data_IF_494716465657
#
_entry.id   IF_494716465657
#
_cell.length_a   1.000
_cell.length_b   1.000
_cell.length_c   1.000
_cell.angle_alpha   90.00
_cell.angle_beta   90.00
_cell.angle_gamma   90.00
#
_symmetry.space_group_name_H-M   'P 1'
#
loop_
_entity.id
_entity.type
_entity.pdbx_description
1 polymer ?
#
# COMPACT_ATOMS: atom_id res chain seq x y z
N UNK A 1 35.44 -6.87 23.39
CA UNK A 1 35.39 -6.56 21.98
C UNK A 1 33.80 -7.12 21.51
N UNK A 2 33.17 -6.74 20.94
CA UNK A 2 32.03 -7.12 20.15
C UNK A 2 31.64 -7.68 19.05
N UNK A 3 31.09 -9.12 18.88
CA UNK A 3 30.48 -9.76 17.61
C UNK A 3 30.57 -9.11 16.40
N UNK A 4 30.50 -7.65 16.51
CA UNK A 4 30.45 -6.35 15.53
C UNK A 4 31.61 -6.78 14.64
N UNK A 5 32.62 -6.80 15.69
CA UNK A 5 34.41 -6.78 15.36
C UNK A 5 34.74 -8.31 14.13
N UNK A 6 33.99 -9.16 14.36
CA UNK A 6 34.18 -10.36 13.84
C UNK A 6 33.29 -10.55 12.30
N UNK A 7 32.42 -9.75 12.52
CA UNK A 7 31.58 -9.62 11.34
C UNK A 7 32.21 -8.82 9.80
N UNK A 8 32.93 -7.98 10.52
CA UNK A 8 33.61 -7.08 9.55
C UNK A 8 35.25 -7.63 9.40
N UNK A 9 35.53 -8.37 10.07
CA UNK A 9 36.57 -8.93 9.64
C UNK A 9 36.15 -10.31 8.79
N UNK A 10 35.42 -11.02 8.61
CA UNK A 10 35.11 -12.17 7.63
C UNK A 10 34.63 -11.51 6.76
N UNK A 11 34.31 -10.31 6.63
CA UNK A 11 33.64 -9.92 5.20
C UNK A 11 34.48 -9.32 4.17
N UNK A 12 35.85 -9.07 5.00
CA UNK A 12 37.29 -8.09 4.13
C UNK A 12 38.67 -9.19 3.99
N UNK A 13 38.20 -10.40 4.88
CA UNK A 13 39.22 -11.57 4.21
C UNK A 13 38.99 -12.36 3.19
N UNK A 14 38.57 -12.12 2.32
CA UNK A 14 38.35 -12.84 1.24
C UNK A 14 38.92 -11.67 -0.20
N UNK A 15 39.38 -10.39 -0.29
CA UNK A 15 39.63 -9.38 -0.72
C UNK A 15 41.62 -9.63 -1.48
N UNK A 16 41.82 -10.11 -2.22
CA UNK A 16 43.11 -10.03 -2.69
C UNK A 16 43.65 -8.78 -2.63
N UNK A 17 44.72 -8.99 -1.90
CA UNK A 17 45.89 -8.18 -1.98
C UNK A 17 47.21 -7.49 -2.77
N UNK A 18 46.61 -7.58 -3.73
CA UNK A 18 47.42 -6.75 -5.07
C UNK A 18 46.48 -6.73 -6.38
N UNK A 19 46.15 -5.26 -6.15
CA UNK A 19 47.36 -4.66 -7.51
C UNK A 19 46.85 -3.40 -6.96
N UNK A 20 47.89 -2.48 -7.01
CA UNK A 20 47.99 -0.86 -7.10
C UNK A 20 47.32 -0.23 -8.56
N UNK A 21 46.02 0.16 -8.21
CA UNK A 21 45.58 0.87 -9.35
C UNK A 21 46.33 1.91 -9.10
N UNK A 22 47.03 2.13 -10.67
CA UNK A 22 47.59 3.44 -10.85
C UNK A 22 46.41 4.25 -11.08
N UNK A 23 46.18 5.27 -10.45
CA UNK A 23 44.90 6.16 -10.68
C UNK A 23 45.10 7.43 -11.83
N UNK A 24 45.32 6.57 -12.79
CA UNK A 24 45.37 8.26 -14.06
C UNK A 24 44.45 8.49 -13.57
N UNK A 25 44.83 10.19 -13.77
CA UNK A 25 43.81 11.36 -13.16
C UNK A 25 43.18 11.84 -13.90
N UNK A 26 42.69 11.11 -15.14
CA UNK A 26 42.18 12.19 -16.49
C UNK A 26 40.72 10.94 -17.29
N UNK A 27 40.52 9.93 -16.45
CA UNK A 27 39.63 8.61 -17.13
C UNK A 27 38.53 8.46 -16.33
N UNK A 28 38.59 8.68 -15.18
CA UNK A 28 37.57 7.90 -14.04
C UNK A 28 36.02 8.70 -13.86
N UNK A 29 36.02 10.08 -14.14
CA UNK A 29 34.93 10.69 -14.20
C UNK A 29 33.71 10.40 -15.11
N UNK A 30 34.55 10.30 -16.43
CA UNK A 30 33.54 10.28 -17.53
C UNK A 30 32.91 8.47 -17.44
N UNK A 31 33.86 7.98 -17.08
CA UNK A 31 33.65 6.27 -16.53
C UNK A 31 32.70 6.03 -15.79
N UNK A 32 32.57 6.98 -14.92
CA UNK A 32 31.54 6.92 -13.68
C UNK A 32 30.60 7.18 -14.03
N UNK A 33 30.28 8.89 -14.76
CA UNK A 33 28.92 9.32 -15.56
C UNK A 33 27.95 8.49 -15.99
N UNK A 34 29.21 7.33 -17.11
CA UNK A 34 28.48 6.59 -17.86
C UNK A 34 28.05 5.17 -17.46
N UNK A 35 28.88 4.88 -16.41
CA UNK A 35 28.22 3.88 -15.92
C UNK A 35 26.83 4.43 -14.80
N UNK A 36 26.62 5.38 -14.23
CA UNK A 36 25.43 6.14 -13.72
C UNK A 36 24.08 6.02 -15.12
N UNK A 37 24.74 6.76 -16.07
CA UNK A 37 23.57 6.55 -17.14
C UNK A 37 23.15 5.34 -17.48
N UNK A 38 23.99 4.34 -17.70
CA UNK A 38 23.53 2.90 -18.01
C UNK A 38 22.84 2.18 -16.97
N UNK A 39 22.94 2.60 -15.16
CA UNK A 39 22.56 1.95 -14.39
C UNK A 39 21.06 2.70 -14.33
N UNK A 40 20.89 4.04 -14.76
CA UNK A 40 19.54 5.07 -14.61
C UNK A 40 18.56 3.95 -15.79
N UNK A 41 19.19 4.32 -16.86
CA UNK A 41 18.66 3.09 -18.06
C UNK A 41 17.98 1.47 -17.90
N UNK A 42 18.82 1.05 -17.35
CA UNK A 42 18.47 -0.44 -16.81
C UNK A 42 17.50 -0.19 -15.64
N UNK A 43 17.44 0.88 -14.72
CA UNK A 43 16.34 0.82 -13.60
C UNK A 43 14.89 0.99 -14.11
N UNK A 44 15.40 2.35 -15.21
CA UNK A 44 13.87 2.94 -15.98
C UNK A 44 13.38 1.42 -16.42
N UNK A 45 13.92 0.68 -17.21
CA UNK A 45 13.41 -0.96 -17.67
C UNK A 45 12.71 -1.88 -16.26
N UNK A 46 13.05 -1.57 -15.42
CA UNK A 46 12.39 -2.36 -14.18
C UNK A 46 11.24 -1.58 -13.58
N UNK A 47 11.25 -0.07 -13.43
CA UNK A 47 10.24 0.52 -13.25
C UNK A 47 8.62 0.04 -14.13
N UNK A 48 9.08 0.09 -15.31
CA UNK A 48 7.52 0.00 -16.34
C UNK A 48 7.18 -1.77 -15.43
N UNK A 49 8.07 -2.92 -15.02
CA UNK A 49 7.26 -4.09 -14.72
C UNK A 49 6.67 -3.70 -13.40
N UNK A 50 7.69 -3.00 -12.55
CA UNK A 50 6.76 -2.41 -10.96
C UNK A 50 5.53 -1.91 -11.17
N UNK A 51 5.41 -0.84 -11.95
CA UNK A 51 3.97 -0.42 -11.96
C UNK A 51 3.13 -1.33 -12.56
N UNK A 52 3.34 -2.21 -13.67
CA UNK A 52 2.23 -3.24 -14.22
C UNK A 52 1.96 -3.85 -12.71
N UNK A 53 3.01 -5.04 -12.43
CA UNK A 53 2.69 -5.84 -11.01
C UNK A 53 1.83 -4.63 -10.00
N UNK A 54 1.96 -3.63 -9.71
CA UNK A 54 1.34 -2.75 -8.79
C UNK A 54 -0.22 -2.54 -9.57
N UNK A 55 0.13 -2.40 -10.96
CA UNK A 55 -1.34 -2.15 -11.35
C UNK A 55 -2.17 -3.35 -10.93
N UNK A 56 -1.77 -4.24 -11.56
CA UNK A 56 -2.59 -5.89 -11.28
C UNK A 56 -2.81 -6.22 -9.96
N UNK A 57 -1.88 -5.53 -9.25
CA UNK A 57 -2.14 -5.54 -7.00
C UNK A 57 -3.24 -4.81 -7.20
N UNK A 58 -3.28 -3.77 -7.84
CA UNK A 58 -4.70 -2.52 -7.28
C UNK A 58 -6.04 -2.69 -7.90
N UNK A 59 -5.77 -3.69 -8.80
CA UNK A 59 -7.10 -4.18 -10.19
C UNK A 59 -7.23 -2.86 -10.52
N UNK A 60 -6.54 -2.02 -11.16
CA UNK A 60 -6.49 -1.14 -11.95
C UNK A 60 -6.87 -1.06 -12.97
N UNK A 61 -7.58 -0.41 -13.83
CA UNK A 61 -7.94 -0.36 -15.70
C UNK A 61 -6.48 -0.13 -16.27
N UNK A 62 -6.33 -0.48 -17.43
CA UNK A 62 -5.48 -0.49 -18.19
C UNK A 62 -5.28 0.99 -18.57
N UNK A 63 -4.27 1.72 -18.34
CA UNK A 63 -3.85 2.92 -19.18
C UNK A 63 -3.96 3.10 -20.66
N UNK A 64 -4.63 4.58 -20.51
CA UNK A 64 -5.02 4.14 -22.07
C UNK A 64 -3.32 4.74 -22.57
N UNK A 65 -3.21 4.04 -23.64
CA UNK A 65 -1.54 4.29 -24.96
C UNK A 65 -1.54 5.28 -25.25
N UNK A 66 -0.31 6.12 -24.88
CA UNK A 66 0.31 7.11 -25.47
C UNK A 66 0.31 7.31 -26.44
N UNK A 67 -0.32 7.94 -27.38
CA UNK A 67 -0.13 7.90 -29.23
C UNK A 67 1.73 8.43 -29.57
N UNK A 68 2.63 7.68 -30.21
CA UNK A 68 3.55 7.21 -30.58
C UNK A 68 4.22 8.63 -30.82
N UNK A 69 3.66 10.05 -31.39
CA UNK A 69 4.17 11.70 -31.52
C UNK A 69 3.54 12.14 -30.15
N UNK A 70 2.94 11.89 -29.20
CA UNK A 70 2.43 12.80 -27.92
C UNK A 70 3.34 13.44 -27.59
N UNK A 71 3.55 14.89 -27.56
CA UNK A 71 4.70 15.53 -27.14
C UNK A 71 4.97 15.20 -25.23
N UNK A 72 6.00 15.82 -24.76
CA UNK A 72 6.03 15.29 -23.45
C UNK A 72 5.18 16.33 -22.69
N UNK A 73 5.45 17.00 -22.96
CA UNK A 73 3.74 18.32 -22.34
C UNK A 73 2.86 17.80 -22.51
N UNK A 74 2.29 17.05 -23.31
CA UNK A 74 0.86 16.66 -23.78
C UNK A 74 0.96 15.53 -23.25
N UNK A 75 1.95 14.40 -22.96
CA UNK A 75 1.83 13.71 -21.70
C UNK A 75 1.88 13.79 -20.70
N UNK A 76 2.46 14.98 -20.18
CA UNK A 76 2.47 15.62 -18.80
C UNK A 76 1.24 16.17 -18.10
N UNK A 77 0.35 16.35 -19.31
CA UNK A 77 -1.19 17.09 -19.00
C UNK A 77 -1.77 16.09 -18.78
N UNK A 78 -1.57 15.16 -18.75
CA UNK A 78 -2.45 12.99 -18.57
C UNK A 78 -1.96 12.61 -17.74
N UNK A 79 -0.82 13.24 -16.91
CA UNK A 79 -0.46 12.67 -15.26
C UNK A 79 -1.53 12.95 -14.35
N UNK A 80 -1.60 12.66 -13.34
CA UNK A 80 -2.41 12.75 -12.47
C UNK A 80 -1.62 13.95 -11.23
N UNK A 81 -2.07 14.32 -10.47
CA UNK A 81 -1.62 16.25 -10.06
C UNK A 81 -0.43 15.73 -9.02
N UNK A 82 -0.26 14.94 -8.56
CA UNK A 82 0.82 15.04 -7.56
C UNK A 82 1.89 14.60 -8.64
N UNK A 83 1.94 14.07 -9.66
CA UNK A 83 3.01 13.33 -10.93
C UNK A 83 3.33 14.46 -11.59
N UNK A 84 2.34 15.64 -11.89
CA UNK A 84 2.61 16.88 -12.84
C UNK A 84 3.44 17.72 -12.18
N UNK A 85 3.19 17.99 -10.70
CA UNK A 85 4.03 19.18 -9.70
C UNK A 85 4.64 18.34 -9.54
N UNK A 86 5.67 16.78 -9.66
CA UNK A 86 6.83 16.28 -9.42
C UNK A 86 7.33 16.26 -10.90
N UNK A 87 6.68 16.30 -12.25
CA UNK A 87 7.55 16.71 -13.47
C UNK A 87 7.53 17.95 -13.47
N UNK A 88 6.83 18.98 -12.71
CA UNK A 88 7.14 20.37 -13.53
C UNK A 88 8.13 20.94 -12.50
N UNK A 89 8.56 20.58 -11.38
CA UNK A 89 9.49 20.78 -10.29
C UNK A 89 10.85 20.32 -11.39
N UNK A 90 10.83 18.93 -11.39
CA UNK A 90 11.78 18.17 -12.25
C UNK A 90 12.50 19.34 -13.79
N UNK A 91 11.25 19.64 -14.51
CA UNK A 91 11.53 20.12 -15.50
C UNK A 91 12.22 21.98 -15.51
N UNK A 92 12.01 22.47 -14.05
CA UNK A 92 12.84 23.74 -13.85
C UNK A 92 14.07 23.50 -13.28
N UNK A 93 13.79 22.34 -12.36
CA UNK A 93 15.29 21.78 -12.18
C UNK A 93 16.19 21.98 -13.09
N UNK A 94 15.99 20.58 -14.52
CA UNK A 94 16.85 20.51 -15.46
C UNK A 94 17.02 22.21 -16.23
N UNK A 95 16.20 22.79 -16.27
CA UNK A 95 16.16 23.79 -17.30
C UNK A 95 17.22 25.15 -16.91
N UNK A 96 17.26 25.13 -15.36
CA UNK A 96 17.96 26.12 -14.42
C UNK A 96 19.42 25.13 -14.65
N UNK A 97 19.78 23.82 -14.22
CA UNK A 97 20.92 23.29 -14.90
C UNK A 97 21.30 23.48 -15.66
N UNK A 98 20.75 23.53 -16.82
CA UNK A 98 21.47 23.51 -18.37
C UNK A 98 21.13 25.43 -18.94
N UNK A 99 20.65 26.51 -17.93
CA UNK A 99 20.92 27.57 -17.73
C UNK A 99 22.39 28.13 -17.23
N UNK A 100 22.85 27.58 -16.07
CA UNK A 100 24.24 27.54 -15.32
C UNK A 100 25.13 27.30 -16.31
N UNK A 101 24.74 25.82 -16.68
CA UNK A 101 25.97 24.66 -17.77
C UNK A 101 26.12 25.43 -18.97
N UNK A 102 25.49 26.53 -19.20
CA UNK A 102 25.58 27.88 -20.24
C UNK A 102 25.99 28.35 -20.16
N UNK A 103 25.72 29.15 -18.99
CA UNK A 103 26.49 30.60 -18.18
C UNK A 103 28.23 30.41 -17.72
N UNK A 104 28.49 29.44 -17.44
CA UNK A 104 29.40 28.77 -16.71
C UNK A 104 30.19 27.93 -17.25
N UNK A 105 30.36 27.45 -18.83
CA UNK A 105 30.78 26.42 -19.67
C UNK A 105 31.05 25.70 -19.26
N UNK A 106 29.94 25.23 -18.21
CA UNK A 106 30.36 23.87 -18.06
C UNK A 106 29.89 22.70 -18.25
N UNK A 107 30.32 21.27 -18.40
CA UNK A 107 29.15 20.09 -18.85
C UNK A 107 27.57 19.90 -18.68
N UNK A 108 27.03 19.93 -19.41
CA UNK A 108 25.68 19.45 -19.23
C UNK A 108 25.60 17.87 -18.96
N UNK A 109 24.90 17.58 -17.95
CA UNK A 109 24.77 16.32 -17.29
C UNK A 109 23.48 15.91 -18.19
N UNK A 110 23.73 14.35 -18.37
CA UNK A 110 22.32 13.87 -19.13
C UNK A 110 21.05 13.78 -18.16
N UNK A 111 19.96 14.59 -18.25
CA UNK A 111 19.22 14.09 -17.58
C UNK A 111 17.90 13.16 -18.37
N UNK A 112 17.40 12.11 -17.59
CA UNK A 112 16.44 11.16 -17.86
C UNK A 112 15.43 11.02 -17.91
N UNK A 113 14.78 11.54 -17.06
CA UNK A 113 13.09 11.64 -16.73
C UNK A 113 12.19 12.19 -17.80
N UNK A 114 11.21 11.63 -18.32
CA UNK A 114 10.24 12.31 -19.01
C UNK A 114 9.02 11.96 -18.67
N UNK A 115 7.89 12.60 -18.80
CA UNK A 115 6.61 12.48 -18.30
C UNK A 115 6.45 10.73 -18.80
N UNK A 116 6.15 10.39 -19.73
CA UNK A 116 6.16 9.20 -20.12
C UNK A 116 6.43 8.26 -19.32
N UNK A 117 7.89 8.57 -18.67
CA UNK A 117 8.05 7.70 -17.29
C UNK A 117 7.50 8.05 -16.02
N UNK A 118 6.76 8.61 -15.90
CA UNK A 118 5.42 8.79 -15.35
C UNK A 118 3.85 8.30 -14.80
N UNK A 119 3.80 8.27 -16.32
CA UNK A 119 2.63 7.43 -17.09
C UNK A 119 2.67 6.11 -16.23
N UNK A 120 1.30 5.75 -16.65
CA UNK A 120 0.45 6.32 -15.98
C UNK A 120 0.32 6.50 -14.68
N UNK A 121 1.17 6.41 -13.60
CA UNK A 121 1.14 6.39 -11.91
C UNK A 121 2.59 6.14 -11.65
N UNK A 122 2.96 6.66 -10.94
CA UNK A 122 4.27 7.32 -10.08
C UNK A 122 4.59 5.66 -9.27
N UNK A 123 5.60 5.18 -9.01
CA UNK A 123 5.94 4.05 -8.16
C UNK A 123 7.09 4.86 -7.13
N UNK A 124 7.39 3.99 -5.67
CA UNK A 124 8.69 4.39 -5.14
C UNK A 124 9.80 3.90 -5.66
N UNK A 125 10.19 3.20 -6.26
CA UNK A 125 11.33 3.02 -7.44
C UNK A 125 11.63 4.13 -8.66
N UNK A 126 10.34 4.69 -8.96
CA UNK A 126 10.61 5.84 -9.41
C UNK A 126 11.39 7.47 -9.02
N UNK A 127 10.88 7.56 -7.73
CA UNK A 127 11.16 8.45 -6.81
C UNK A 127 12.59 7.92 -6.56
N UNK A 128 13.39 6.91 -6.04
CA UNK A 128 14.84 6.88 -6.27
C UNK A 128 15.40 7.06 -7.33
N UNK A 129 15.17 7.51 -8.24
CA UNK A 129 15.63 7.55 -9.69
C UNK A 129 15.88 8.33 -10.63
N UNK A 130 14.32 9.25 -10.01
CA UNK A 130 14.50 10.70 -9.72
C UNK A 130 15.63 11.42 -9.28
N UNK A 131 15.58 10.86 -7.37
CA UNK A 131 16.53 11.67 -6.74
C UNK A 131 18.20 11.14 -7.23
N UNK A 132 18.34 10.03 -7.99
CA UNK A 132 19.49 9.89 -9.01
C UNK A 132 19.81 10.59 -9.57
N UNK A 133 19.21 11.10 -10.52
CA UNK A 133 19.46 12.05 -11.58
C UNK A 133 19.52 13.38 -11.83
N UNK A 134 18.68 13.90 -10.20
CA UNK A 134 19.12 15.03 -10.13
C UNK A 134 20.22 15.55 -8.99
N UNK A 135 21.41 14.30 -8.58
CA UNK A 135 22.32 14.58 -8.16
C UNK A 135 23.49 14.68 -9.42
N UNK A 136 23.13 14.70 -10.06
CA UNK A 136 24.11 15.12 -11.62
C UNK A 136 24.21 17.12 -11.44
N UNK A 137 22.97 17.25 -11.36
CA UNK A 137 23.02 19.00 -11.67
C UNK A 137 23.33 19.45 -10.48
N UNK A 138 24.01 18.74 -9.35
CA UNK A 138 24.91 19.26 -8.40
C UNK A 138 26.11 19.32 -8.13
N UNK A 139 26.95 18.33 -9.39
CA UNK A 139 28.15 18.48 -9.89
C UNK A 139 28.19 19.84 -10.61
N UNK A 140 27.24 20.75 -11.56
CA UNK A 140 27.44 21.54 -12.24
C UNK A 140 27.37 23.12 -11.77
N UNK A 141 26.82 22.51 -10.02
CA UNK A 141 26.49 23.84 -8.93
C UNK A 141 27.56 23.70 -8.41
N UNK A 142 27.76 22.77 -8.52
CA UNK A 142 29.57 22.79 -7.73
C UNK A 142 31.07 23.65 -8.43
N UNK A 143 30.54 23.04 -9.59
CA UNK A 143 31.36 23.83 -10.87
C UNK A 143 31.59 25.17 -11.07
N UNK A 144 30.29 25.22 -11.06
CA UNK A 144 30.24 26.61 -11.38
C UNK A 144 29.90 28.06 -10.20
N UNK A 145 29.33 27.46 -8.77
CA UNK A 145 29.87 28.49 -7.68
C UNK A 145 30.40 27.46 -6.33
N UNK A 146 31.21 27.01 -6.64
CA UNK A 146 32.38 26.63 -5.72
C UNK A 146 31.90 27.64 -4.27
N UNK A 147 32.36 28.79 -4.67
CA UNK A 147 32.30 29.49 -3.01
C UNK A 147 31.18 29.33 -2.23
N UNK A 148 29.99 29.34 -2.92
CA UNK A 148 28.57 30.01 -2.44
C UNK A 148 28.23 27.63 -2.35
N UNK A 149 28.39 27.11 -2.82
CA UNK A 149 27.85 26.29 -2.55
C UNK A 149 28.29 25.09 -1.40
N UNK A 150 29.92 25.56 -1.13
CA UNK A 150 30.74 24.79 0.11
C UNK A 150 29.98 25.64 1.33
N UNK A 151 29.07 26.54 1.38
CA UNK A 151 28.66 26.87 2.37
C UNK A 151 27.28 26.47 2.99
N UNK A 152 26.48 25.21 1.87
CA UNK A 152 25.60 24.56 2.18
C UNK A 152 26.53 23.41 3.30
N UNK A 153 25.38 22.63 4.50
CA UNK A 153 26.21 21.78 5.09
C UNK A 153 25.50 20.66 4.25
N UNK A 154 26.38 19.62 4.44
CA UNK A 154 26.42 18.08 3.76
C UNK A 154 25.11 17.50 4.07
N UNK A 155 24.38 17.90 5.38
CA UNK A 155 23.14 17.47 5.90
C UNK A 155 21.85 18.42 6.17
N UNK A 156 21.96 19.72 4.90
CA UNK A 156 21.34 21.17 5.24
C UNK A 156 19.64 20.31 5.19
N UNK A 157 19.13 21.35 6.13
CA UNK A 157 17.52 20.55 5.98
C UNK A 157 16.91 21.57 4.75
N UNK A 158 15.87 20.99 4.53
CA UNK A 158 14.89 21.63 3.03
C UNK A 158 14.59 23.28 3.56
N UNK A 159 14.43 23.77 4.66
CA UNK A 159 14.38 25.08 5.39
C UNK A 159 15.86 25.94 5.04
N UNK A 160 17.07 25.35 5.20
CA UNK A 160 18.55 25.77 5.13
C UNK A 160 18.82 25.94 3.83
N UNK A 161 18.71 25.05 2.66
CA UNK A 161 18.34 24.83 1.27
C UNK A 161 17.20 26.31 0.46
N UNK A 162 16.47 26.31 1.16
CA UNK A 162 15.48 27.37 0.81
C UNK A 162 16.10 29.13 1.22
N UNK A 163 16.73 28.88 2.44
CA UNK A 163 17.10 30.10 3.21
C UNK A 163 18.47 30.67 2.32
N UNK A 164 19.37 29.70 1.38
CA UNK A 164 20.12 29.68 0.88
C UNK A 164 19.90 30.07 -0.70
N UNK A 165 19.50 29.64 -0.75
CA UNK A 165 18.42 30.24 -1.88
C UNK A 165 18.34 31.06 -2.03
N UNK A 166 17.23 31.83 -1.17
CA UNK A 166 16.59 33.36 -0.94
C UNK A 166 18.10 34.37 -0.84
N UNK A 167 18.88 34.16 -0.49
CA UNK A 167 20.13 34.54 0.05
C UNK A 167 21.07 35.01 -1.34
N UNK A 168 20.67 34.43 -2.36
CA UNK A 168 21.69 34.35 -3.78
C UNK A 168 21.04 35.26 -4.17
N UNK A 169 22.22 35.80 -5.00
CA UNK A 169 21.50 36.61 -6.27
C UNK A 169 21.80 36.15 -8.11
N UNK A 170 22.02 35.02 -8.06
CA UNK A 170 21.70 34.05 -9.20
C UNK A 170 20.80 33.34 -9.38
N UNK A 171 19.54 34.01 -10.58
CA UNK A 171 18.23 33.70 -10.28
C UNK A 171 18.48 31.80 -10.63
N UNK A 172 18.91 31.53 -11.65
CA UNK A 172 19.37 30.28 -12.36
C UNK A 172 20.42 29.48 -10.58
N UNK A 173 20.95 29.54 -10.02
CA UNK A 173 21.16 29.07 -9.03
C UNK A 173 20.02 28.57 -7.91
N UNK A 174 19.51 30.12 -8.05
CA UNK A 174 18.13 29.84 -7.28
C UNK A 174 17.29 28.73 -7.29
N UNK A 175 16.70 29.00 -8.52
CA UNK A 175 16.03 28.25 -9.32
C UNK A 175 16.42 26.66 -8.94
N UNK A 176 17.50 26.55 -9.59
CA UNK A 176 17.77 25.49 -9.20
C UNK A 176 17.79 24.64 -8.02
N UNK A 177 18.47 25.57 -6.86
CA UNK A 177 17.99 24.64 -5.76
C UNK A 177 16.56 24.68 -5.04
N UNK A 178 15.63 25.60 -5.36
CA UNK A 178 14.27 25.57 -4.95
C UNK A 178 13.51 24.58 -5.88
N UNK A 179 13.83 24.47 -7.05
CA UNK A 179 13.18 22.95 -7.98
C UNK A 179 13.75 22.08 -7.11
N UNK A 180 15.13 21.78 -6.82
CA UNK A 180 15.43 20.79 -6.05
C UNK A 180 14.73 20.20 -4.91
N UNK A 181 14.16 21.22 -3.85
CA UNK A 181 13.28 21.09 -2.74
C UNK A 181 12.32 20.96 -3.00
N UNK A 182 11.84 21.52 -3.86
CA UNK A 182 10.26 21.14 -4.31
C UNK A 182 10.12 19.63 -5.16
N UNK A 183 11.47 18.61 -6.05
CA UNK A 183 11.18 17.60 -6.38
C UNK A 183 11.00 16.57 -4.77
N UNK A 184 12.26 16.93 -4.15
CA UNK A 184 11.35 16.18 -2.82
C UNK A 184 10.58 16.20 -2.39
N UNK A 185 9.74 17.20 -1.80
CA UNK A 185 8.19 17.37 -1.65
C UNK A 185 7.09 16.88 -2.37
N UNK A 186 7.73 16.89 -3.67
CA UNK A 186 6.55 16.47 -4.31
C UNK A 186 6.96 14.74 -4.95
N UNK A 187 8.12 14.24 -4.76
CA UNK A 187 8.67 12.89 -4.07
C UNK A 187 7.30 12.29 -3.33
N UNK A 188 7.38 12.56 -1.90
CA UNK A 188 6.70 12.48 -0.69
C UNK A 188 5.33 12.73 -1.30
N UNK A 189 4.66 13.44 -1.78
CA UNK A 189 3.43 13.61 -2.80
C UNK A 189 2.67 12.44 -3.40
N UNK A 190 3.87 12.28 -3.97
CA UNK A 190 3.38 10.95 -4.95
C UNK A 190 3.66 9.43 -4.05
N UNK A 191 4.29 9.65 -3.29
CA UNK A 191 4.67 8.29 -2.54
C UNK A 191 3.56 8.51 -1.26
N UNK A 192 3.15 9.39 -0.44
CA UNK A 192 1.85 9.63 -0.07
C UNK A 192 0.17 8.67 -0.69
N UNK A 193 0.09 9.09 -2.36
CA UNK A 193 -0.73 8.80 -3.07
C UNK A 193 -0.57 8.28 -3.29
N UNK A 194 0.25 7.08 -3.51
CA UNK A 194 1.22 5.56 -3.53
C UNK A 194 0.49 5.16 -2.51
N UNK A 195 0.98 5.43 -1.08
CA UNK A 195 0.46 4.94 -0.12
C UNK A 195 -1.07 4.38 -0.21
N UNK A 196 -1.90 5.70 -0.14
CA UNK A 196 -3.25 5.72 -0.23
C UNK A 196 -4.15 4.64 -0.62
N UNK A 197 -3.57 4.66 -2.03
CA UNK A 197 -4.27 3.13 -2.98
C UNK A 197 -4.21 1.98 -2.58
N UNK A 198 -2.89 1.74 -2.16
CA UNK A 198 -2.81 0.52 -1.21
C UNK A 198 -3.68 0.45 0.10
N UNK A 199 -3.84 1.32 0.82
CA UNK A 199 -4.48 1.37 2.00
C UNK A 199 -6.39 1.36 1.60
N UNK A 200 -6.36 1.84 0.70
CA UNK A 200 -8.32 1.90 -0.16
C UNK A 200 -8.63 0.84 -0.26
N UNK A 201 -7.09 -0.20 -1.03
CA UNK A 201 -7.30 -1.42 -1.64
C UNK A 201 -7.25 -1.99 -0.35
N UNK A 202 -6.59 -2.47 0.59
CA UNK A 202 -6.76 -3.40 1.76
C UNK A 202 -8.21 -2.93 2.28
N UNK A 203 -8.80 -1.74 2.48
CA UNK A 203 -9.97 -1.61 3.21
C UNK A 203 -10.76 -1.74 2.14
N UNK A 204 -11.18 -2.18 0.72
CA UNK A 204 -12.00 -2.54 0.12
C UNK A 204 -12.40 -4.11 0.50
N UNK A 205 -10.84 -5.00 0.06
CA UNK A 205 -10.54 -6.17 0.55
C UNK A 205 -11.23 -6.87 2.18
N UNK A 206 -11.18 -6.41 3.26
CA UNK A 206 -11.50 -6.50 4.40
C UNK A 206 -13.38 -6.23 4.82
N UNK A 207 -13.74 -5.85 3.89
CA UNK A 207 -14.53 -4.77 3.54
C UNK A 207 -15.79 -6.32 2.75
N UNK A 208 -15.20 -6.86 1.74
CA UNK A 208 -15.60 -7.83 0.88
C UNK A 208 -15.54 -9.09 1.93
N UNK A 209 -14.54 -8.72 2.61
CA UNK A 209 -14.60 -10.13 3.83
C UNK A 209 -15.54 -10.10 4.62
N UNK A 210 -15.90 -9.50 5.46
CA UNK A 210 -16.99 -8.37 5.92
C UNK A 210 -18.41 -9.72 5.47
N UNK A 211 -18.49 -8.83 4.66
CA UNK A 211 -19.54 -9.31 3.95
C UNK A 211 -19.46 -10.71 3.19
N UNK A 212 -18.96 -11.45 2.67
CA UNK A 212 -18.92 -12.20 2.85
C UNK A 212 -18.83 -13.14 3.82
N UNK A 213 -18.38 -12.96 5.25
CA UNK A 213 -18.52 -13.84 6.25
C UNK A 213 -20.17 -12.99 6.77
N UNK A 214 -20.73 -12.03 6.64
CA UNK A 214 -21.78 -12.18 7.11
C UNK A 214 -22.77 -12.84 6.06
N UNK A 215 -22.70 -13.05 5.09
CA UNK A 215 -23.98 -13.62 3.92
C UNK A 215 -23.80 -15.31 4.28
N UNK A 216 -22.35 -15.66 4.70
CA UNK A 216 -22.48 -16.77 4.92
C UNK A 216 -22.95 -17.47 6.42
N UNK A 217 -22.62 -16.54 7.66
CA UNK A 217 -23.23 -16.66 9.14
C UNK A 217 -24.92 -16.61 8.73
N UNK A 218 -25.01 -15.91 7.82
CA UNK A 218 -26.62 -15.79 7.19
C UNK A 218 -27.23 -17.34 6.54
N UNK A 219 -26.98 -17.60 5.71
CA UNK A 219 -27.07 -18.67 5.47
C UNK A 219 -26.85 -19.92 5.85
N UNK A 220 -26.32 -19.94 6.98
CA UNK A 220 -25.49 -21.47 8.03
C UNK A 220 -27.13 -20.98 8.93
N UNK A 221 -27.28 -19.94 9.31
CA UNK A 221 -28.64 -19.50 10.23
C UNK A 221 -29.34 -19.99 9.64
N UNK A 222 -30.20 -19.59 8.16
CA UNK A 222 -31.20 -20.04 7.50
C UNK A 222 -31.24 -21.57 7.45
N UNK A 223 -30.74 -21.99 7.35
CA UNK A 223 -30.03 -23.55 7.39
C UNK A 223 -30.89 -24.24 8.63
N UNK A 224 -30.45 -23.95 9.68
CA UNK A 224 -30.46 -24.50 11.00
C UNK A 224 -32.41 -23.70 10.95
N UNK A 225 -32.42 -23.08 11.12
CA UNK A 225 -34.17 -22.21 10.50
C UNK A 225 -35.24 -23.24 10.10
N UNK A 226 -34.53 -23.29 8.72
CA UNK A 226 -35.68 -24.27 8.01
C UNK A 226 -35.63 -26.02 8.71
N UNK A 227 -34.50 -26.73 8.76
CA UNK A 227 -34.40 -27.65 9.21
C UNK A 227 -35.28 -27.97 10.53
N UNK A 228 -35.21 -26.67 11.76
CA UNK A 228 -36.37 -26.76 12.97
C UNK A 228 -37.28 -26.81 12.94
N UNK A 229 -38.12 -25.38 11.51
CA UNK A 229 -39.29 -25.40 11.07
C UNK A 229 -39.36 -27.40 10.25
N UNK A 230 -39.01 -27.54 9.66
CA UNK A 230 -39.50 -29.13 9.38
C UNK A 230 -39.47 -30.18 10.26
N UNK A 231 -39.05 -30.14 11.54
CA UNK A 231 -39.97 -31.06 12.21
C UNK A 231 -40.70 -30.47 13.75
N UNK A 232 -41.41 -29.16 13.34
CA UNK A 232 -42.68 -28.75 13.32
C UNK A 232 -42.75 -28.74 14.99
N UNK A 233 -41.11 -28.49 15.53
CA UNK A 233 -41.53 -28.02 17.04
C UNK A 233 -42.04 -26.54 17.59
N UNK A 234 -42.60 -26.70 18.77
CA UNK A 234 -43.73 -25.75 18.97
C UNK A 234 -42.39 -24.92 19.65
N UNK A 235 -41.59 -23.94 19.00
CA UNK A 235 -40.85 -22.93 19.25
C UNK A 235 -40.28 -21.75 18.29
N UNK A 236 -40.21 -20.77 18.49
CA UNK A 236 -39.39 -19.81 17.27
C UNK A 236 -38.29 -19.99 17.17
N UNK A 237 -38.40 -20.86 15.50
CA UNK A 237 -37.07 -21.28 15.11
C UNK A 237 -36.04 -20.23 14.81
N UNK A 238 -36.45 -19.12 13.91
CA UNK A 238 -35.71 -17.71 14.09
C UNK A 238 -35.73 -16.93 15.03
N UNK A 239 -36.29 -16.98 15.91
CA UNK A 239 -35.69 -16.28 17.61
C UNK A 239 -34.47 -17.21 18.11
N UNK A 240 -34.79 -18.89 17.77
CA UNK A 240 -34.03 -19.65 19.21
C UNK A 240 -32.51 -19.26 17.86
N UNK A 241 -32.32 -19.61 16.96
CA UNK A 241 -31.20 -19.40 15.98
C UNK A 241 -31.04 -17.73 15.93
N UNK A 242 -31.38 -16.96 15.85
CA UNK A 242 -30.76 -15.47 15.78
C UNK A 242 -29.85 -15.50 17.47
N UNK A 243 -30.91 -15.64 18.66
CA UNK A 243 -30.66 -15.37 19.78
C UNK A 243 -29.37 -16.58 20.19
N UNK A 244 -29.03 -17.56 19.53
CA UNK A 244 -28.14 -18.24 19.89
C UNK A 244 -26.52 -17.88 19.09
N UNK A 245 -26.88 -17.66 17.72
CA UNK A 245 -25.85 -17.36 16.84
C UNK A 245 -25.06 -15.90 17.63
N UNK A 246 -26.14 -15.29 18.27
CA UNK A 246 -25.73 -13.64 18.98
C UNK A 246 -24.79 -14.12 19.98
N UNK A 247 -24.75 -15.10 20.70
CA UNK A 247 -24.25 -15.60 21.94
C UNK A 247 -22.79 -16.68 21.73
N UNK A 248 -23.26 -17.20 20.53
CA UNK A 248 -21.94 -17.96 19.90
C UNK A 248 -20.77 -16.71 19.78
N UNK A 249 -21.48 -15.99 19.16
CA UNK A 249 -20.53 -14.68 18.42
C UNK A 249 -18.97 -14.28 19.61
N UNK A 250 -19.89 -14.38 21.41
CA UNK A 250 -19.03 -14.37 22.11
C UNK A 250 -18.15 -15.68 23.11
N UNK A 251 -19.05 -16.31 22.75
CA UNK A 251 -18.94 -17.35 23.38
C UNK A 251 -19.32 -19.19 22.83
N UNK A 252 -18.26 -19.14 21.88
CA UNK A 252 -18.88 -20.78 21.04
C UNK A 252 -19.20 -21.73 21.87
N UNK A 253 -18.19 -22.38 22.53
CA UNK A 253 -18.57 -23.48 22.77
C UNK A 253 -19.77 -23.39 24.46
N UNK A 254 -19.80 -22.37 25.04
CA UNK A 254 -20.87 -22.38 26.24
C UNK A 254 -22.09 -22.20 25.58
N UNK A 255 -22.34 -21.44 24.41
CA UNK A 255 -23.47 -20.91 24.04
C UNK A 255 -24.07 -22.42 23.36
N UNK A 256 -23.35 -23.35 22.84
CA UNK A 256 -23.36 -24.64 22.35
C UNK A 256 -23.90 -25.85 23.01
N UNK A 257 -23.46 -25.53 24.42
CA UNK A 257 -23.83 -25.99 25.36
C UNK A 257 -24.98 -26.17 26.22
N UNK A 258 -25.28 -24.43 26.15
CA UNK A 258 -26.60 -23.78 26.34
C UNK A 258 -27.71 -24.65 25.89
N UNK A 259 -27.31 -24.32 24.12
CA UNK A 259 -28.53 -24.79 23.03
C UNK A 259 -28.56 -26.37 23.37
N UNK A 260 -27.65 -26.89 23.67
CA UNK A 260 -28.30 -28.49 23.52
C UNK A 260 -28.73 -29.20 24.75
N UNK A 261 -28.61 -28.31 25.97
CA UNK A 261 -29.06 -28.54 27.31
C UNK A 261 -30.37 -27.68 27.54
N UNK A 262 -30.01 -26.69 27.27
CA UNK A 262 -31.49 -25.67 27.23
C UNK A 262 -32.07 -24.80 26.54
N UNK A 263 -32.44 -25.03 25.30
CA UNK A 263 -32.58 -24.52 23.86
C UNK A 263 -33.68 -23.13 24.29
N UNK A 264 -34.71 -23.29 25.41
CA UNK A 264 -36.09 -22.78 25.64
C UNK A 264 -35.14 -21.28 26.33
N UNK A 265 -33.91 -21.03 26.42
CA UNK A 265 -32.94 -19.93 27.10
C UNK A 265 -32.69 -18.99 26.10
N UNK A 266 -32.63 -19.47 24.53
CA UNK A 266 -32.92 -18.64 23.34
C UNK A 266 -34.26 -18.48 22.61
N UNK A 267 -34.90 -19.66 23.04
CA UNK A 267 -36.75 -18.66 22.68
C UNK A 267 -37.35 -19.71 23.39
N UNK A 268 -38.37 -19.65 23.56
CA UNK A 268 -39.69 -19.81 24.91
C UNK A 268 -40.13 -20.86 24.31
N UNK A 269 -40.48 -21.75 24.69
CA UNK A 269 -41.40 -22.82 24.17
C UNK A 269 -42.79 -22.22 23.82
N UNK A 270 -43.45 -22.74 23.18
CA UNK A 270 -45.07 -21.74 22.98
C UNK A 270 -45.87 -23.20 23.43
N UNK A 271 -46.13 -23.34 24.45
CA UNK A 271 -47.49 -24.63 24.98
C UNK A 271 -48.35 -24.78 24.38
N UNK A 272 -49.03 -23.14 24.28
CA UNK A 272 -50.13 -23.59 23.68
C UNK A 272 -50.15 -24.33 22.30
N UNK A 273 -49.16 -24.19 21.22
CA UNK A 273 -49.02 -24.85 20.20
C UNK A 273 -48.87 -26.90 20.36
N UNK A 274 -48.30 -26.90 21.60
CA UNK A 274 -48.34 -28.08 21.74
C UNK A 274 -49.35 -28.86 21.84
N UNK A 275 -49.64 -30.37 21.20
CA UNK A 275 -50.67 -30.97 20.84
C UNK A 275 -51.43 -32.01 22.22
N UNK A 276 -52.35 -31.50 22.04
CA UNK A 276 -52.90 -32.47 23.76
C UNK A 276 -52.92 -33.96 23.35
N UNK A 277 -52.19 -34.96 24.58
CA UNK A 277 -52.45 -36.13 24.71
C UNK A 277 -53.52 -36.94 24.82
N UNK A 278 -53.59 -37.97 24.52
CA UNK A 278 -54.68 -38.95 25.04
C UNK A 278 -56.32 -38.51 24.40
N UNK A 279 -56.42 -38.48 22.92
CA UNK A 279 -57.68 -37.97 22.50
C UNK A 279 -58.00 -36.65 22.83
N UNK A 280 -57.02 -35.74 23.57
CA UNK A 280 -57.58 -34.55 23.84
C UNK A 280 -57.51 -34.49 25.33
N UNK A 281 -58.23 -35.62 25.61
CA UNK A 281 -58.15 -35.42 27.37
C UNK A 281 -56.84 -35.09 28.18
N UNK A 282 -55.51 -34.49 27.43
CA UNK A 282 -54.54 -34.49 28.45
C UNK A 282 -53.69 -33.10 28.02
N UNK A 283 -54.38 -31.94 28.89
CA UNK A 283 -53.72 -30.73 28.23
C UNK A 283 -52.25 -30.78 28.42
N UNK A 284 -51.66 -29.40 27.75
CA UNK A 284 -50.38 -29.33 27.72
C UNK A 284 -49.81 -28.83 28.73
N UNK A 285 -48.87 -29.40 29.40
CA UNK A 285 -47.77 -28.60 31.35
C UNK A 285 -46.96 -28.27 30.86
N UNK A 286 -46.17 -27.66 31.89
CA UNK A 286 -44.85 -27.14 32.02
C UNK A 286 -44.22 -28.28 31.78
N UNK A 287 -44.26 -29.21 32.51
CA UNK A 287 -43.65 -31.03 31.58
C UNK A 287 -43.42 -31.19 30.59
N UNK A 288 -44.92 -31.22 29.94
CA UNK A 288 -44.57 -31.01 28.39
C UNK A 288 -43.37 -30.39 27.73
N UNK A 289 -43.45 -28.86 28.37
CA UNK A 289 -42.45 -28.00 27.64
C UNK A 289 -41.01 -28.68 27.92
N UNK A 290 -40.73 -29.32 29.06
CA UNK A 290 -39.87 -29.91 29.35
C UNK A 290 -39.41 -30.72 28.67
N UNK A 291 -39.92 -31.87 28.12
CA UNK A 291 -39.75 -32.53 27.62
C UNK A 291 -39.35 -32.33 26.06
N UNK A 292 -40.07 -31.56 25.16
CA UNK A 292 -39.82 -30.94 23.90
C UNK A 292 -38.79 -30.13 23.93
N UNK A 293 -38.34 -29.26 25.52
CA UNK A 293 -37.03 -28.58 24.92
C UNK A 293 -35.57 -29.59 25.20
N UNK A 294 -35.83 -30.45 25.78
CA UNK A 294 -34.95 -31.45 26.05
C UNK A 294 -34.81 -32.12 24.13
N UNK A 295 -36.14 -32.52 23.69
CA UNK A 295 -35.73 -33.37 22.12
C UNK A 295 -35.53 -32.29 20.95
N UNK A 296 -35.64 -30.95 21.32
CA UNK A 296 -35.20 -29.86 20.45
C UNK A 296 -33.31 -29.78 20.99
N UNK A 297 -32.95 -29.94 21.63
CA UNK A 297 -31.78 -29.62 22.11
C UNK A 297 -30.70 -30.96 21.43
N UNK A 298 -31.20 -32.19 21.78
CA UNK A 298 -30.89 -33.54 21.73
C UNK A 298 -30.63 -33.22 19.52
N UNK A 299 -31.98 -32.67 19.23
CA UNK A 299 -31.99 -32.36 18.12
C UNK A 299 -30.94 -31.62 17.44
N UNK A 300 -30.57 -30.78 18.09
CA UNK A 300 -29.52 -29.42 17.94
C UNK A 300 -28.54 -30.03 17.81
N UNK A 301 -28.13 -31.12 19.01
CA UNK A 301 -26.49 -31.65 18.77
C UNK A 301 -26.14 -32.69 17.45
N UNK A 302 -27.53 -32.98 17.06
CA UNK A 302 -27.01 -33.75 15.81
C UNK A 302 -27.46 -33.72 14.59
N UNK A 303 -28.24 -32.35 14.62
CA UNK A 303 -28.02 -31.69 13.35
C UNK A 303 -26.90 -31.22 12.47
N UNK A 304 -26.69 -31.39 11.48
CA UNK A 304 -25.28 -31.13 10.60
C UNK A 304 -25.31 -30.93 9.47
N UNK A 305 -25.41 -29.16 9.44
CA UNK A 305 -25.94 -28.09 8.40
C UNK A 305 -24.89 -27.10 7.82
#
# INVERSE_FOLDING_TARGET
MSESDDIISKLTSDIPDNSKVELSKNSSEDDFNALLDSFIQSELANIEEEKENTRVLLEEPEPKPIAPNTSDEEVADSLDLSEQKLYTAYRNYVEAIEAISREYEVKTPTFHIKAQVLYPRYTPGLGNLISIDVLQGWDVMFEAFPNDIIKIQPHASDEELLDFAEQHTDENLQMAVVSYVEILFEIEGCEIAYEKRLLEFEHRKIEQEIIEEHRRRGQKARKYIEAIEKKRFPINAERLITNYFKVAAKDPDGSFEALTNNPAIFAPIEIDKIKPSFFGMIKPSPRSGMIINRKIGEFLKKLKV
#
